data_IF_298322733651
#
_entry.id   IF_298322733651
#
_cell.length_a   1.000
_cell.length_b   1.000
_cell.length_c   1.000
_cell.angle_alpha   90.00
_cell.angle_beta   90.00
_cell.angle_gamma   90.00
#
_symmetry.space_group_name_H-M   'P 1'
#
loop_
_entity.id
_entity.type
_entity.pdbx_description
1 polymer ?
#
# COMPACT_ATOMS: atom_id res chain seq x y z
N UNK A 1 17.70 5.76 5.93
CA UNK A 1 17.41 6.19 6.91
C UNK A 1 17.90 7.43 7.30
N UNK A 2 16.59 8.79 7.50
CA UNK A 2 16.48 9.78 7.42
C UNK A 2 17.58 10.52 8.48
N UNK A 3 18.23 11.13 8.15
CA UNK A 3 18.74 12.71 9.11
C UNK A 3 17.99 13.32 10.00
N UNK A 4 18.14 13.49 11.30
CA UNK A 4 17.14 14.28 12.93
C UNK A 4 17.46 15.65 11.75
N UNK A 5 16.47 16.19 11.07
CA UNK A 5 16.45 17.66 10.21
C UNK A 5 15.91 17.51 8.89
N UNK A 6 15.99 16.13 8.09
CA UNK A 6 15.44 15.80 6.83
C UNK A 6 14.11 15.03 6.52
N UNK A 7 13.42 14.86 7.73
CA UNK A 7 12.52 14.48 7.57
C UNK A 7 10.74 14.59 7.10
N UNK A 8 10.56 14.37 6.10
CA UNK A 8 9.17 15.40 5.67
C UNK A 8 8.03 14.10 5.96
N UNK A 9 6.82 14.56 6.35
CA UNK A 9 5.96 13.46 6.56
C UNK A 9 5.16 12.47 5.27
N UNK A 10 5.30 11.33 5.92
CA UNK A 10 4.90 10.35 5.09
C UNK A 10 5.74 10.41 4.07
N UNK A 11 7.09 10.25 4.10
CA UNK A 11 8.08 10.09 3.60
C UNK A 11 9.19 9.12 4.63
N UNK A 12 9.55 8.10 3.23
CA UNK A 12 10.27 7.12 4.28
C UNK A 12 12.17 8.02 4.37
N UNK A 13 12.54 8.81 4.00
CA UNK A 13 13.35 9.27 4.22
C UNK A 13 14.27 9.21 3.13
N UNK A 14 15.28 10.57 3.35
CA UNK A 14 16.46 10.71 1.98
C UNK A 14 17.25 8.94 1.97
N UNK A 15 18.21 8.92 0.55
CA UNK A 15 18.46 7.79 0.29
C UNK A 15 19.95 7.85 0.66
N UNK A 16 20.74 7.10 1.49
CA UNK A 16 22.57 7.29 1.09
C UNK A 16 23.28 6.85 -0.17
N UNK A 17 24.01 7.62 -0.80
CA UNK A 17 24.48 7.39 -2.30
C UNK A 17 25.52 6.36 -2.00
N UNK A 18 26.45 6.81 -1.52
CA UNK A 18 27.78 6.33 -1.05
C UNK A 18 27.50 4.50 -1.58
N UNK A 19 26.61 3.84 -1.14
CA UNK A 19 26.96 2.10 -1.22
C UNK A 19 25.11 1.53 -2.42
N UNK A 20 24.26 2.64 -2.13
CA UNK A 20 23.24 2.56 -2.82
C UNK A 20 22.97 3.52 -4.42
N UNK A 21 21.83 2.88 -4.90
CA UNK A 21 21.34 4.32 -6.36
C UNK A 21 20.23 3.26 -6.48
N UNK A 22 19.22 4.73 -6.44
CA UNK A 22 17.79 4.41 -6.37
C UNK A 22 17.49 5.41 -7.63
N UNK A 23 16.41 4.22 -8.07
CA UNK A 23 15.69 5.62 -9.42
C UNK A 23 14.23 4.98 -9.51
N UNK A 24 13.47 5.60 -9.85
CA UNK A 24 11.91 5.59 -10.35
C UNK A 24 11.63 4.97 -11.56
N UNK A 25 11.34 3.81 -12.24
CA UNK A 25 10.99 4.04 -13.27
C UNK A 25 9.51 4.51 -13.36
N UNK A 26 9.49 5.74 -13.64
CA UNK A 26 8.75 6.97 -14.32
C UNK A 26 9.05 8.05 -15.17
N UNK A 27 8.84 8.39 -15.92
CA UNK A 27 8.50 9.63 -16.66
C UNK A 27 9.35 10.73 -15.85
N UNK A 28 8.22 10.87 -14.69
CA UNK A 28 8.41 11.77 -13.93
C UNK A 28 8.35 11.15 -12.19
N UNK A 29 8.92 11.10 -11.91
CA UNK A 29 9.31 10.41 -10.43
C UNK A 29 8.97 11.97 -9.61
N UNK A 30 8.74 12.86 -9.53
CA UNK A 30 7.94 13.69 -8.64
C UNK A 30 6.83 13.45 -8.34
N UNK A 31 6.08 13.69 -9.19
CA UNK A 31 4.52 13.32 -9.57
C UNK A 31 3.52 12.27 -10.09
N UNK A 32 4.68 11.36 -10.51
CA UNK A 32 4.20 10.15 -11.06
C UNK A 32 4.83 8.98 -10.15
N UNK A 33 4.03 8.11 -9.69
CA UNK A 33 4.58 7.18 -8.78
C UNK A 33 5.13 5.96 -9.97
N UNK A 34 6.31 5.50 -10.07
CA UNK A 34 6.72 4.18 -10.39
C UNK A 34 7.66 3.44 -9.58
N UNK A 35 7.80 2.07 -10.37
CA UNK A 35 8.98 0.99 -9.13
C UNK A 35 9.61 1.80 -8.98
N UNK A 36 10.13 1.57 -7.84
CA UNK A 36 11.81 1.65 -7.03
C UNK A 36 12.50 0.62 -7.37
N UNK A 37 13.48 1.08 -8.54
CA UNK A 37 14.75 0.23 -8.28
C UNK A 37 15.79 0.76 -7.74
N UNK A 38 16.87 -0.55 -7.78
CA UNK A 38 17.64 0.05 -6.51
C UNK A 38 18.99 -0.64 -7.05
N UNK A 39 20.02 -0.23 -7.17
CA UNK A 39 21.66 -0.93 -7.59
C UNK A 39 22.44 -0.43 -6.65
N UNK A 40 23.48 -1.38 -6.08
CA UNK A 40 24.75 -1.08 -4.96
C UNK A 40 24.89 -2.71 -4.68
N UNK A 41 26.27 -2.19 -3.85
CA UNK A 41 26.78 -3.55 -2.90
C UNK A 41 25.75 -4.23 -2.22
N UNK A 42 24.78 -3.19 -2.04
CA UNK A 42 23.28 -4.15 -0.61
C UNK A 42 22.44 -4.88 -1.33
N UNK A 43 22.42 -5.28 -2.56
CA UNK A 43 21.72 -6.00 -3.33
C UNK A 43 22.62 -7.27 -3.84
N UNK A 44 21.25 -8.04 -3.19
CA UNK A 44 21.91 -9.17 -3.63
C UNK A 44 22.13 -9.42 -5.17
N UNK A 45 23.38 -10.94 -5.20
CA UNK A 45 23.57 -11.49 -6.97
C UNK A 45 22.54 -12.06 -7.85
N UNK A 46 21.70 -12.75 -6.95
CA UNK A 46 20.71 -13.70 -7.62
C UNK A 46 20.15 -14.81 -6.41
N UNK A 47 19.25 -15.25 -7.18
CA UNK A 47 18.42 -16.25 -6.31
C UNK A 47 19.40 -18.03 -6.57
N UNK A 48 19.70 -18.62 -5.55
CA UNK A 48 20.47 -19.66 -5.34
C UNK A 48 19.88 -20.50 -6.43
N UNK A 49 20.79 -21.26 -7.54
CA UNK A 49 20.13 -22.36 -8.49
C UNK A 49 18.85 -21.90 -8.74
N UNK A 50 18.61 -20.66 -9.38
CA UNK A 50 17.52 -20.35 -9.71
C UNK A 50 17.52 -19.37 -10.69
N UNK A 51 17.97 -19.13 -11.87
CA UNK A 51 18.01 -18.36 -13.02
C UNK A 51 17.27 -17.36 -13.50
N UNK A 52 15.91 -18.25 -13.39
CA UNK A 52 15.02 -17.53 -14.07
C UNK A 52 14.18 -16.27 -12.74
N UNK A 53 14.19 -16.75 -11.71
CA UNK A 53 13.61 -16.03 -10.77
C UNK A 53 15.24 -14.77 -10.63
N UNK A 54 16.25 -15.28 -11.07
CA UNK A 54 17.38 -13.93 -11.36
C UNK A 54 17.17 -13.43 -12.38
N UNK A 55 16.64 -13.65 -12.86
CA UNK A 55 16.64 -12.50 -14.75
C UNK A 55 15.44 -11.63 -14.55
N UNK A 56 14.36 -12.55 -13.88
CA UNK A 56 12.87 -11.80 -13.62
C UNK A 56 13.12 -10.42 -12.18
N UNK A 57 13.86 -10.75 -11.67
CA UNK A 57 14.48 -9.62 -10.38
C UNK A 57 15.46 -8.47 -10.65
N UNK A 58 15.79 -8.24 -11.94
CA UNK A 58 16.37 -7.60 -12.84
C UNK A 58 16.40 -7.05 -13.63
N UNK A 59 16.70 -5.71 -13.99
CA UNK A 59 16.24 -4.78 -15.26
C UNK A 59 17.51 -5.32 -15.98
N UNK A 60 17.72 -5.68 -17.69
CA UNK A 60 19.20 -5.94 -18.23
C UNK A 60 20.08 -4.76 -17.77
N UNK A 61 19.53 -3.45 -17.71
CA UNK A 61 21.59 -2.88 -16.91
C UNK A 61 21.54 -3.41 -15.50
N UNK A 62 20.66 -4.17 -14.86
CA UNK A 62 21.26 -4.63 -13.38
C UNK A 62 20.76 -3.79 -11.98
N UNK A 63 19.79 -2.98 -12.36
CA UNK A 63 18.65 -2.40 -11.56
C UNK A 63 18.00 -4.05 -11.07
N UNK A 64 17.97 -3.67 -9.44
CA UNK A 64 16.90 -4.65 -8.89
C UNK A 64 15.54 -4.21 -8.48
N UNK A 65 14.62 -4.89 -8.75
CA UNK A 65 13.19 -4.51 -9.30
C UNK A 65 12.64 -4.88 -7.50
N UNK A 66 12.35 -3.78 -7.01
CA UNK A 66 11.57 -3.98 -5.04
C UNK A 66 10.31 -4.27 -5.15
N UNK A 67 9.56 -4.52 -6.33
CA UNK A 67 8.02 -4.53 -6.31
C UNK A 67 7.43 -3.33 -5.32
N UNK A 68 8.41 -2.01 -5.08
CA UNK A 68 7.33 -1.24 -4.13
C UNK A 68 7.42 0.11 -5.36
N UNK A 69 6.08 0.97 -5.25
CA UNK A 69 5.56 2.15 -5.93
C UNK A 69 6.14 3.46 -5.03
N UNK A 70 6.80 4.11 -5.42
CA UNK A 70 6.74 5.24 -5.30
C UNK A 70 7.06 6.76 -5.93
N UNK A 71 7.40 8.04 -5.26
CA UNK A 71 7.76 9.10 -6.09
C UNK A 71 9.07 9.55 -5.39
N UNK A 72 9.98 10.17 -5.70
CA UNK A 72 11.20 10.93 -5.33
C UNK A 72 10.74 12.24 -5.77
N UNK A 73 11.02 13.19 -4.35
CA UNK A 73 11.12 14.65 -4.95
C UNK A 73 12.78 15.32 -5.22
N UNK A 74 12.29 16.45 -5.54
CA UNK A 74 13.72 17.00 -5.41
C UNK A 74 15.57 17.14 -4.84
N UNK A 75 14.99 16.99 -3.37
CA UNK A 75 15.41 16.88 -2.31
C UNK A 75 16.24 14.86 -2.22
N UNK A 76 16.01 14.55 -3.03
CA UNK A 76 15.61 12.87 -3.23
C UNK A 76 15.37 12.46 -1.55
N UNK A 77 14.40 12.72 -1.82
CA UNK A 77 13.56 12.32 0.01
C UNK A 77 12.31 11.50 -1.13
N UNK A 78 12.15 10.10 -0.68
CA UNK A 78 11.49 8.98 -1.23
C UNK A 78 9.88 8.59 -0.63
N UNK A 79 9.13 8.92 -1.22
CA UNK A 79 7.76 8.50 -0.72
C UNK A 79 7.03 7.24 -1.66
N UNK A 80 6.51 6.11 -1.00
CA UNK A 80 6.59 4.94 -0.86
C UNK A 80 5.01 5.18 -0.75
N UNK A 81 4.03 4.37 -1.94
CA UNK A 81 2.83 4.34 -2.44
C UNK A 81 1.54 3.13 -1.95
N UNK A 82 2.73 2.08 -2.33
CA UNK A 82 2.15 0.85 -2.25
C UNK A 82 2.95 -0.20 -3.08
N UNK A 83 2.38 -1.33 -3.52
CA UNK A 83 3.06 -2.46 -3.86
C UNK A 83 3.00 -2.72 -5.89
N UNK A 84 3.62 -2.99 -6.59
CA UNK A 84 2.96 -3.37 -7.97
C UNK A 84 1.94 -4.15 -8.22
N UNK A 85 2.10 -5.24 -7.80
CA UNK A 85 1.07 -6.70 -7.75
C UNK A 85 -0.26 -5.86 -6.84
N UNK A 86 -0.21 -5.03 -5.55
CA UNK A 86 -1.24 -4.53 -5.23
C UNK A 86 -2.14 -3.92 -6.06
N UNK A 87 -1.31 -2.83 -7.10
CA UNK A 87 -1.81 -1.29 -7.83
C UNK A 87 -3.03 -2.39 -8.33
N UNK A 88 -4.21 -1.36 -8.34
CA UNK A 88 -5.69 -1.60 -9.31
C UNK A 88 -5.77 -0.60 -10.17
N UNK A 89 -6.25 -0.81 -11.59
CA UNK A 89 -6.80 0.36 -12.21
C UNK A 89 -8.42 0.43 -11.94
N UNK A 90 -8.33 1.81 -11.88
CA UNK A 90 -9.82 2.40 -12.29
C UNK A 90 -10.20 2.51 -13.72
N UNK A 91 -11.43 2.16 -13.95
CA UNK A 91 -12.04 2.28 -15.14
C UNK A 91 -12.00 3.54 -16.00
N UNK A 92 -10.95 4.63 -15.66
CA UNK A 92 -10.54 5.23 -16.36
C UNK A 92 -9.30 5.49 -16.95
N UNK A 93 -8.47 3.90 -16.55
CA UNK A 93 -7.30 3.96 -16.44
C UNK A 93 -6.36 4.35 -15.52
N UNK A 94 -6.98 5.18 -14.27
CA UNK A 94 -5.97 5.51 -13.45
C UNK A 94 -5.33 4.63 -12.42
N UNK A 95 -4.33 4.64 -11.96
CA UNK A 95 -3.62 3.79 -10.67
C UNK A 95 -4.34 4.21 -9.50
N UNK A 96 -4.62 3.06 -8.82
CA UNK A 96 -5.40 3.23 -7.51
C UNK A 96 -4.19 2.49 -6.66
N UNK A 97 -3.74 3.02 -5.82
CA UNK A 97 -2.97 2.25 -4.36
C UNK A 97 -4.07 1.96 -3.22
N UNK A 98 -4.15 0.35 -3.21
CA UNK A 98 -5.35 0.58 -2.11
C UNK A 98 -4.47 0.28 -0.84
N UNK A 99 -3.20 0.01 -0.73
CA UNK A 99 -2.76 0.28 1.15
C UNK A 99 -2.83 2.22 1.23
N UNK A 100 -2.89 2.98 0.61
CA UNK A 100 -3.25 4.37 0.65
C UNK A 100 -4.19 4.43 1.72
N UNK A 101 -5.75 3.88 0.66
CA UNK A 101 -6.43 4.30 1.50
C UNK A 101 -6.63 3.16 2.66
N UNK A 102 -6.55 1.93 2.86
CA UNK A 102 -6.39 1.21 3.78
C UNK A 102 -5.56 1.95 5.15
N UNK A 103 -4.59 2.28 5.19
CA UNK A 103 -4.18 3.21 6.12
C UNK A 103 -5.13 4.66 6.29
N UNK A 104 -5.77 4.99 5.46
CA UNK A 104 -6.84 5.71 6.06
C UNK A 104 -8.05 5.19 6.74
N UNK A 105 -8.79 3.96 6.27
CA UNK A 105 -9.30 3.29 6.91
C UNK A 105 -9.29 3.00 8.39
N UNK A 106 -8.00 2.26 8.62
CA UNK A 106 -7.22 1.66 9.71
C UNK A 106 -7.21 2.80 10.59
N UNK A 107 -7.34 3.89 10.20
CA UNK A 107 -7.28 4.86 11.33
C UNK A 107 -8.30 5.71 11.80
N UNK A 108 -9.60 4.71 11.05
CA UNK A 108 -11.12 5.11 11.42
C UNK A 108 -11.47 4.61 12.69
N UNK A 109 -12.95 4.95 13.48
CA UNK A 109 -13.07 4.72 14.32
C UNK A 109 -13.49 3.04 13.94
N UNK A 110 -13.16 1.73 15.31
CA UNK A 110 -13.35 0.71 15.28
C UNK A 110 -12.69 -0.14 14.13
N UNK A 111 -12.03 0.11 13.52
CA UNK A 111 -11.69 -0.58 12.77
C UNK A 111 -10.33 -1.63 12.94
N UNK A 112 -10.16 -2.80 12.73
CA UNK A 112 -8.42 -3.40 13.27
C UNK A 112 -8.02 -3.40 12.48
N UNK A 113 -8.55 -3.73 11.43
CA UNK A 113 -7.64 -3.99 9.78
C UNK A 113 -8.87 -3.87 8.38
N UNK A 114 -7.91 -3.65 7.80
CA UNK A 114 -9.21 -3.25 6.24
C UNK A 114 -8.29 -4.35 5.06
N UNK A 115 -8.64 -3.81 4.29
CA UNK A 115 -8.35 -4.69 3.00
C UNK A 115 -8.97 -4.05 1.72
N UNK A 116 -8.58 -3.55 0.52
CA UNK A 116 -9.43 -3.05 -0.52
C UNK A 116 -9.08 -3.90 -1.71
N UNK A 117 -10.32 -4.42 -2.14
CA UNK A 117 -10.36 -5.20 -3.19
C UNK A 117 -10.80 -4.97 -4.42
N UNK A 118 -10.74 -5.24 -5.62
CA UNK A 118 -11.74 -4.96 -6.60
C UNK A 118 -12.47 -6.08 -7.19
N UNK A 119 -13.63 -5.71 -7.17
CA UNK A 119 -14.96 -7.02 -7.38
C UNK A 119 -15.70 -5.83 -8.79
N UNK A 120 -16.37 -6.75 -9.48
CA UNK A 120 -16.76 -6.03 -10.58
C UNK A 120 -16.96 -4.86 -11.23
N UNK A 121 -15.29 -4.14 -11.10
CA UNK A 121 -14.92 -3.20 -11.14
C UNK A 121 -14.79 -2.13 -10.19
N UNK A 122 -15.60 -2.02 -9.03
CA UNK A 122 -15.84 -1.07 -7.93
C UNK A 122 -14.97 -1.67 -7.18
N UNK A 123 -14.44 -0.46 -5.97
CA UNK A 123 -13.73 -0.80 -4.86
C UNK A 123 -14.37 -1.02 -3.95
N UNK A 124 -14.46 -2.26 -3.06
CA UNK A 124 -14.99 -2.84 -1.65
C UNK A 124 -13.94 -3.02 -0.65
N UNK A 125 -14.10 -2.33 0.73
CA UNK A 125 -13.26 -2.43 1.82
C UNK A 125 -13.85 -4.00 2.02
N UNK A 126 -13.25 -4.80 2.69
CA UNK A 126 -13.40 -5.76 3.22
C UNK A 126 -12.72 -5.32 4.89
N UNK A 127 -13.30 -5.40 6.07
CA UNK A 127 -12.95 -4.96 7.47
C UNK A 127 -13.06 -5.81 8.43
N UNK A 128 -12.20 -6.04 9.09
CA UNK A 128 -11.85 -6.43 10.37
C UNK A 128 -12.10 -5.45 11.57
N UNK A 129 -13.47 -5.78 12.45
CA UNK A 129 -13.43 -4.24 13.12
C UNK A 129 -12.85 -4.79 14.30
N UNK A 130 -12.77 -3.84 15.15
CA UNK A 130 -12.09 -3.98 16.21
C UNK A 130 -12.79 -4.57 17.81
N UNK A 131 -12.74 -5.72 17.89
CA UNK A 131 -13.72 -6.31 18.95
C UNK A 131 -13.40 -5.39 20.07
N UNK A 132 -12.26 -5.08 20.77
CA UNK A 132 -12.12 -4.84 21.96
C UNK A 132 -12.93 -3.37 22.06
N UNK A 133 -12.41 -2.61 21.12
CA UNK A 133 -13.45 -1.12 21.07
C UNK A 133 -14.81 -1.48 21.18
N UNK A 134 -15.29 -2.12 20.41
CA UNK A 134 -16.89 -2.56 20.14
C UNK A 134 -17.55 -3.01 22.04
N UNK A 135 -16.75 -4.08 22.51
CA UNK A 135 -17.08 -4.65 23.84
C UNK A 135 -16.84 -3.14 24.52
N UNK A 136 -15.60 -2.39 24.68
CA UNK A 136 -15.71 -1.63 25.76
C UNK A 136 -16.85 -0.39 25.48
N UNK A 137 -17.51 -0.16 24.01
CA UNK A 137 -18.43 0.68 23.63
C UNK A 137 -19.71 0.37 23.95
N UNK A 138 -20.09 -1.15 24.03
CA UNK A 138 -21.25 -1.62 24.49
C UNK A 138 -22.20 -1.58 22.83
N UNK A 139 -21.11 -1.48 21.88
CA UNK A 139 -21.75 -1.35 20.61
C UNK A 139 -22.64 -2.80 20.21
N UNK A 140 -23.73 -2.96 19.84
CA UNK A 140 -24.23 -3.84 18.74
C UNK A 140 -23.97 -3.87 17.94
N UNK A 141 -24.69 -4.78 16.84
CA UNK A 141 -24.62 -4.55 15.10
C UNK A 141 -25.10 -3.66 14.45
N UNK A 142 -26.35 -3.25 15.06
CA UNK A 142 -26.96 -2.39 14.72
C UNK A 142 -25.94 -0.79 14.34
N UNK A 143 -25.33 -0.37 15.75
CA UNK A 143 -24.24 0.66 15.88
C UNK A 143 -23.11 0.53 15.07
N UNK A 144 -22.92 -0.36 15.24
CA UNK A 144 -21.52 -0.91 13.95
C UNK A 144 -21.85 -0.36 12.37
N UNK A 145 -23.05 -0.57 12.19
CA UNK A 145 -23.43 -0.67 10.97
C UNK A 145 -23.59 0.60 10.64
N UNK A 146 -24.34 1.53 11.21
CA UNK A 146 -24.07 2.77 11.05
C UNK A 146 -22.58 3.57 11.14
N UNK A 147 -21.94 3.28 12.16
CA UNK A 147 -20.27 3.45 12.23
C UNK A 147 -19.29 3.07 11.02
N UNK A 148 -19.90 2.19 10.25
CA UNK A 148 -18.96 1.50 9.10
C UNK A 148 -19.62 2.47 8.03
N UNK A 149 -20.84 2.55 7.97
CA UNK A 149 -21.75 3.78 6.68
C UNK A 149 -21.15 5.24 7.22
N UNK A 150 -20.75 5.60 8.14
CA UNK A 150 -20.14 6.77 8.54
C UNK A 150 -18.87 6.99 8.17
N UNK A 151 -18.04 5.85 8.86
CA UNK A 151 -16.07 5.68 8.00
C UNK A 151 -16.02 5.34 6.81
N UNK A 152 -17.07 4.85 5.79
CA UNK A 152 -17.12 4.60 4.64
C UNK A 152 -17.41 5.92 4.10
N UNK A 153 -18.60 6.86 4.35
CA UNK A 153 -18.94 8.42 4.04
C UNK A 153 -17.65 9.29 4.46
N UNK A 154 -17.09 9.31 4.96
CA UNK A 154 -15.72 10.18 5.85
C UNK A 154 -14.29 9.63 4.31
N UNK A 155 -14.15 8.26 4.59
CA UNK A 155 -13.14 7.94 3.72
C UNK A 155 -13.31 8.54 2.11
N UNK A 156 -14.57 8.44 1.69
CA UNK A 156 -14.73 8.61 0.32
C UNK A 156 -14.81 10.45 0.27
N UNK A 157 -14.68 11.19 0.94
CA UNK A 157 -14.21 12.46 1.24
C UNK A 157 -12.74 12.85 0.49
N UNK A 158 -12.34 11.87 1.49
CA UNK A 158 -10.53 11.86 1.35
C UNK A 158 -10.24 11.73 0.60
N UNK A 159 -10.60 10.40 0.04
CA UNK A 159 -9.80 9.67 -1.17
C UNK A 159 -10.55 10.28 -2.34
N UNK A 160 -9.25 9.95 -4.03
CA UNK A 160 -9.25 10.88 -4.77
C UNK A 160 -10.84 10.14 -5.66
N UNK A 161 -11.79 11.00 -6.39
CA UNK A 161 -13.03 10.78 -7.40
C UNK A 161 -12.88 9.16 -8.09
N UNK A 162 -11.66 8.67 -8.15
CA UNK A 162 -11.19 7.52 -9.11
C UNK A 162 -11.18 6.06 -8.44
N UNK A 163 -11.04 6.56 -6.77
CA UNK A 163 -10.54 5.63 -5.75
C UNK A 163 -11.71 5.52 -4.93
N UNK A 164 -12.81 6.31 -5.02
CA UNK A 164 -14.23 5.99 -4.54
C UNK A 164 -14.52 4.67 -3.91
N UNK A 165 -14.56 4.13 -3.03
CA UNK A 165 -14.97 2.58 -2.00
C UNK A 165 -16.65 2.67 -2.20
N UNK A 166 -16.74 1.78 -3.35
CA UNK A 166 -18.38 1.90 -3.31
C UNK A 166 -19.18 0.88 -1.78
N UNK A 167 -18.82 0.40 -1.61
CA UNK A 167 -19.39 -0.91 -0.47
C UNK A 167 -18.45 -1.49 0.54
N UNK A 168 -18.30 -1.92 1.77
CA UNK A 168 -17.81 -2.99 2.73
C UNK A 168 -18.36 -3.82 3.02
N UNK A 169 -17.63 -4.83 3.81
CA UNK A 169 -17.83 -6.32 4.05
C UNK A 169 -17.65 -6.29 5.52
N UNK A 170 -18.12 -6.87 6.54
CA UNK A 170 -17.50 -6.99 7.76
C UNK A 170 -16.90 -8.69 7.61
N UNK A 171 -15.49 -8.63 8.25
CA UNK A 171 -15.02 -9.89 8.69
C UNK A 171 -14.95 -10.30 9.74
N UNK A 172 -15.66 -11.40 10.06
CA UNK A 172 -15.86 -11.96 11.39
C UNK A 172 -13.92 -12.37 11.74
N UNK A 173 -13.22 -12.80 11.09
CA UNK A 173 -11.94 -13.24 11.35
C UNK A 173 -10.56 -12.47 10.64
N UNK A 174 -9.69 -12.37 11.38
CA UNK A 174 -8.60 -11.62 11.03
C UNK A 174 -7.83 -12.30 9.89
N UNK A 175 -7.39 -11.00 8.86
CA UNK A 175 -6.95 -11.50 7.53
C UNK A 175 -5.59 -12.57 7.81
N UNK A 176 -6.03 -13.50 6.85
CA UNK A 176 -4.68 -14.74 6.98
C UNK A 176 -3.04 -13.48 6.04
N UNK A 177 -2.14 -13.39 7.50
CA UNK A 177 -0.86 -13.03 6.87
C UNK A 177 0.58 -14.12 6.83
N UNK A 178 0.86 -13.45 6.27
CA UNK A 178 2.11 -14.24 5.88
C UNK A 178 3.34 -13.91 7.43
N UNK A 179 4.52 -14.80 7.27
CA UNK A 179 5.12 -14.82 8.63
C UNK A 179 5.93 -13.29 8.96
N UNK A 180 5.80 -12.50 8.03
CA UNK A 180 5.90 -10.79 7.87
C UNK A 180 5.39 -10.13 8.10
N UNK A 181 3.98 -10.54 9.03
CA UNK A 181 2.58 -10.00 8.97
C UNK A 181 2.21 -9.18 8.00
N UNK A 182 2.34 -9.21 7.06
CA UNK A 182 1.48 -9.00 5.67
C UNK A 182 0.54 -9.57 5.29
N UNK A 183 -0.72 -9.03 4.74
CA UNK A 183 -2.22 -9.75 4.69
C UNK A 183 -1.60 -10.45 3.49
N UNK A 184 -1.96 -11.72 3.31
CA UNK A 184 -2.40 -12.59 1.93
C UNK A 184 -3.41 -11.96 0.80
N UNK A 185 -3.47 -10.71 0.34
CA UNK A 185 -4.19 -10.17 -0.42
C UNK A 185 -4.58 -11.61 -1.56
N UNK A 186 -3.99 -12.25 -2.09
CA UNK A 186 -4.03 -12.95 -2.95
C UNK A 186 -5.37 -13.98 -2.51
N UNK A 187 -5.25 -14.19 -1.11
CA UNK A 187 -6.50 -15.25 -0.60
C UNK A 187 -8.15 -14.25 -0.64
N UNK A 188 -8.01 -13.14 -0.84
CA UNK A 188 -9.40 -12.13 -0.77
C UNK A 188 -9.85 -11.53 -2.29
N UNK A 189 -9.44 -11.70 -3.64
CA UNK A 189 -9.49 -11.65 -4.82
C UNK A 189 -10.31 -11.80 -5.44
#
# INVERSE_FOLDING_TARGET
VGHLGSYKLKSVGEYVQEHVSVRFDSKDPEHVAGELLVKGDVVFSGYYKNEEATKAAFTEDGWFHTGDLGTMDKDNTLFLVGRCKSMLLSSNGQNIYPEEIEVVLNNMPFVAESLIVSRKEKLVALIVPDQNALADAGTDAENLTKIMDANLAALNKIVPAYSVVSSYEIQLEPFAKTPKGSIKRFMYV
#
